data_IF_713396538785
#
_entry.id   IF_713396538785
#
_cell.length_a   1.000
_cell.length_b   1.000
_cell.length_c   1.000
_cell.angle_alpha   90.00
_cell.angle_beta   90.00
_cell.angle_gamma   90.00
#
_symmetry.space_group_name_H-M   'P 1'
#
loop_
_entity.id
_entity.type
_entity.pdbx_description
1 polymer ?
#
# COMPACT_ATOMS: atom_id res chain seq x y z
N UNK A 1 27.02 -36.10 36.00
CA UNK A 1 26.63 -34.83 35.75
C UNK A 1 26.87 -33.67 35.03
N UNK A 2 25.93 -33.63 34.61
CA UNK A 2 25.46 -32.07 33.85
C UNK A 2 25.66 -32.41 32.14
N UNK A 3 24.72 -31.80 31.10
CA UNK A 3 23.33 -31.50 31.42
C UNK A 3 23.07 -31.07 29.59
N UNK A 4 21.85 -31.60 29.54
CA UNK A 4 21.21 -31.55 28.07
C UNK A 4 20.61 -30.23 28.09
N UNK A 5 20.52 -29.70 26.52
CA UNK A 5 19.13 -28.92 26.02
C UNK A 5 19.66 -28.56 24.70
N UNK A 6 18.97 -28.86 23.93
CA UNK A 6 18.99 -28.66 22.57
C UNK A 6 17.68 -28.08 22.17
N UNK A 7 17.45 -27.30 21.46
CA UNK A 7 16.76 -26.72 20.52
C UNK A 7 15.19 -26.47 21.11
N UNK A 8 14.84 -24.91 21.37
CA UNK A 8 13.88 -24.35 21.29
C UNK A 8 12.53 -23.94 19.71
N UNK A 9 11.74 -24.37 19.37
CA UNK A 9 11.55 -24.40 17.94
C UNK A 9 10.15 -22.84 18.82
N UNK A 10 10.70 -21.96 17.66
CA UNK A 10 9.94 -20.83 17.81
C UNK A 10 8.94 -21.40 17.00
N UNK A 11 6.95 -21.19 17.01
CA UNK A 11 6.41 -21.06 16.15
C UNK A 11 5.85 -20.22 15.78
N UNK A 12 5.77 -19.84 14.66
CA UNK A 12 5.13 -18.14 14.35
C UNK A 12 3.32 -18.70 13.75
N UNK A 13 3.20 -18.30 14.71
CA UNK A 13 1.18 -18.16 13.85
C UNK A 13 1.43 -16.95 12.98
N UNK A 14 0.68 -17.59 11.85
CA UNK A 14 0.52 -16.98 11.03
C UNK A 14 -1.06 -16.49 10.46
N UNK A 15 -0.92 -15.20 11.22
CA UNK A 15 -2.73 -14.95 11.10
C UNK A 15 -3.03 -14.87 9.85
N UNK A 16 -4.21 -15.28 8.99
CA UNK A 16 -4.73 -15.21 8.21
C UNK A 16 -5.24 -14.05 8.05
N UNK A 17 -5.19 -12.84 7.43
CA UNK A 17 -5.65 -11.82 6.78
C UNK A 17 -7.45 -12.30 5.80
N UNK A 18 -8.23 -11.31 6.57
CA UNK A 18 -9.71 -12.00 5.94
C UNK A 18 -9.62 -10.79 4.52
N UNK A 19 -9.65 -11.84 3.61
CA UNK A 19 -9.86 -10.77 2.24
C UNK A 19 -11.04 -10.10 1.84
N UNK A 20 -10.49 -8.92 1.99
CA UNK A 20 -11.64 -7.93 1.42
C UNK A 20 -12.48 -8.39 0.27
N UNK A 21 -13.84 -8.58 0.04
CA UNK A 21 -13.85 -8.74 -1.39
C UNK A 21 -14.30 -7.63 -2.13
N UNK A 22 -13.76 -7.53 -3.72
CA UNK A 22 -13.60 -5.89 -3.85
C UNK A 22 -15.27 -5.96 -5.09
N UNK A 23 -16.02 -4.62 -4.33
CA UNK A 23 -17.04 -4.28 -5.14
C UNK A 23 -16.77 -3.76 -6.25
N UNK A 24 -17.89 -3.98 -7.22
CA UNK A 24 -18.58 -4.16 -8.25
C UNK A 24 -17.23 -2.80 -9.13
N UNK A 25 -16.46 -3.05 -9.66
CA UNK A 25 -15.59 -2.38 -10.47
C UNK A 25 -16.38 -2.03 -11.87
N UNK A 26 -16.78 -0.78 -12.02
CA UNK A 26 -17.25 0.07 -13.07
C UNK A 26 -15.80 0.21 -13.81
N UNK A 27 -15.62 -0.89 -15.10
CA UNK A 27 -14.16 -0.89 -15.92
C UNK A 27 -14.53 0.97 -16.73
N UNK A 28 -13.54 1.76 -15.90
CA UNK A 28 -12.98 3.08 -16.94
C UNK A 28 -11.38 2.30 -16.59
N UNK A 29 -11.25 2.95 -18.01
CA UNK A 29 -9.83 2.79 -17.90
C UNK A 29 -9.14 3.68 -17.06
N UNK A 30 -8.19 3.25 -15.84
CA UNK A 30 -7.52 3.55 -14.86
C UNK A 30 -6.08 3.08 -14.71
N UNK A 31 -5.50 3.70 -14.99
CA UNK A 31 -4.03 3.69 -14.58
C UNK A 31 -3.39 3.97 -12.64
N UNK A 32 -2.81 2.55 -12.65
CA UNK A 32 -2.44 2.75 -10.81
C UNK A 32 -0.80 2.62 -10.76
N UNK A 33 -0.64 3.66 -9.82
CA UNK A 33 0.58 3.65 -9.47
C UNK A 33 1.12 3.27 -8.00
N UNK A 34 2.52 3.09 -7.07
CA UNK A 34 2.63 3.30 -6.44
C UNK A 34 3.09 5.16 -6.15
N UNK A 35 3.10 6.03 -5.48
CA UNK A 35 3.50 7.07 -4.77
C UNK A 35 5.26 6.87 -4.94
N UNK A 36 6.32 8.11 -5.14
CA UNK A 36 7.77 7.57 -5.19
C UNK A 36 8.30 7.31 -3.48
N UNK A 37 7.88 8.28 -2.94
CA UNK A 37 7.93 8.39 -1.64
C UNK A 37 7.73 7.10 -0.79
N UNK A 38 7.19 6.04 -1.30
CA UNK A 38 7.13 4.92 -0.38
C UNK A 38 6.25 4.62 0.84
N UNK A 39 7.23 4.11 1.93
CA UNK A 39 6.64 4.02 3.10
C UNK A 39 6.63 5.02 3.85
N UNK A 40 5.57 5.67 4.26
CA UNK A 40 5.42 6.63 5.17
C UNK A 40 4.40 6.76 6.32
N UNK A 41 4.37 7.07 7.39
CA UNK A 41 3.83 7.43 8.39
C UNK A 41 2.59 8.48 8.36
N UNK A 42 2.84 9.90 7.60
CA UNK A 42 1.88 10.47 7.46
C UNK A 42 1.01 11.12 6.34
N UNK A 43 1.10 9.99 5.25
CA UNK A 43 -0.11 9.79 4.12
C UNK A 43 -0.89 10.83 4.33
N UNK A 44 -2.01 10.75 5.07
CA UNK A 44 -2.99 11.03 5.53
C UNK A 44 -3.55 12.37 4.95
N UNK A 45 -2.31 13.43 5.08
CA UNK A 45 -2.37 14.85 5.10
C UNK A 45 -2.09 15.24 3.42
N UNK A 46 -1.26 13.87 2.41
CA UNK A 46 -0.28 14.53 1.72
C UNK A 46 -0.16 13.62 0.31
N UNK A 47 -0.86 12.34 0.73
CA UNK A 47 -0.99 11.44 -0.34
C UNK A 47 -1.49 12.11 -1.73
N UNK A 48 -3.08 12.66 -1.57
CA UNK A 48 -3.60 12.68 -3.02
C UNK A 48 -2.35 13.91 -3.37
N UNK A 49 -2.08 14.88 -2.75
CA UNK A 49 -1.13 15.74 -3.55
C UNK A 49 -0.21 15.56 -4.15
N UNK A 50 0.47 14.63 -3.14
CA UNK A 50 1.35 13.60 -4.31
C UNK A 50 1.26 13.40 -5.40
N UNK A 51 0.37 12.43 -5.27
CA UNK A 51 -0.50 11.78 -6.65
C UNK A 51 -0.76 12.92 -8.23
N UNK A 52 -1.04 13.81 -7.57
CA UNK A 52 -1.33 14.82 -8.38
C UNK A 52 -0.41 15.54 -9.35
N UNK A 53 0.58 15.74 -8.54
CA UNK A 53 1.68 16.29 -8.55
C UNK A 53 2.71 14.90 -9.15
N UNK A 54 2.92 14.16 -8.90
CA UNK A 54 3.67 12.94 -10.20
C UNK A 54 2.54 12.33 -11.25
N UNK A 55 1.60 12.41 -11.20
CA UNK A 55 0.79 12.67 -12.65
C UNK A 55 0.48 13.71 -13.39
N UNK A 56 1.29 14.98 -13.06
CA UNK A 56 1.36 16.28 -13.70
C UNK A 56 2.94 16.16 -14.27
N UNK A 57 4.21 15.73 -13.55
CA UNK A 57 5.53 15.39 -13.81
C UNK A 57 5.75 14.10 -14.84
N UNK A 58 4.52 12.85 -14.47
CA UNK A 58 4.53 12.17 -15.74
C UNK A 58 3.91 12.24 -17.15
N UNK A 59 3.04 13.20 -17.22
CA UNK A 59 2.67 13.56 -18.00
C UNK A 59 1.19 12.79 -18.71
N UNK A 60 0.48 12.35 -17.27
CA UNK A 60 -0.55 11.72 -17.73
C UNK A 60 -2.00 12.58 -17.52
N UNK A 61 -2.81 12.13 -19.10
CA UNK A 61 -4.15 12.83 -19.25
C UNK A 61 -5.05 12.53 -18.20
N UNK A 62 -5.11 12.47 -16.26
CA UNK A 62 -6.08 11.92 -15.69
C UNK A 62 -7.28 12.95 -15.81
N UNK A 63 -8.68 12.58 -16.25
CA UNK A 63 -9.70 13.64 -15.85
C UNK A 63 -10.18 13.38 -14.82
N UNK A 64 -9.58 12.15 -13.84
CA UNK A 64 -9.47 12.34 -12.18
C UNK A 64 -8.16 11.46 -11.74
N UNK A 65 -8.04 11.91 -10.79
CA UNK A 65 -7.28 11.60 -9.90
C UNK A 65 -7.20 10.95 -8.49
N UNK A 66 -7.19 9.96 -7.41
CA UNK A 66 -7.75 9.09 -6.55
C UNK A 66 -6.38 8.69 -6.06
N UNK A 67 -6.78 8.45 -4.60
CA UNK A 67 -5.72 8.11 -4.07
C UNK A 67 -5.95 7.27 -2.81
N UNK A 68 -5.47 5.94 -2.35
CA UNK A 68 -5.33 5.40 -1.16
C UNK A 68 -4.17 4.91 -0.86
N UNK A 69 -4.45 5.31 0.43
CA UNK A 69 -3.23 4.85 1.56
C UNK A 69 -3.28 2.90 1.48
N UNK A 70 -2.22 2.45 1.73
CA UNK A 70 -1.94 1.18 1.72
C UNK A 70 -0.97 0.58 2.71
N UNK A 71 -1.16 0.06 3.62
CA UNK A 71 -0.52 -0.66 4.70
C UNK A 71 0.72 -2.00 4.41
N UNK A 72 0.50 -2.24 3.11
CA UNK A 72 0.87 -3.12 2.60
C UNK A 72 2.12 -3.35 1.71
N UNK A 73 2.94 -4.16 2.37
CA UNK A 73 4.71 -3.95 2.27
C UNK A 73 5.30 -3.60 2.88
N UNK A 74 4.84 -2.29 3.90
CA UNK A 74 5.45 -1.60 4.80
C UNK A 74 5.66 -2.29 6.23
N UNK A 75 6.51 -1.84 7.28
CA UNK A 75 6.50 -1.83 8.82
C UNK A 75 5.31 -1.50 9.24
N UNK A 76 4.96 -1.87 10.83
CA UNK A 76 3.86 -1.85 11.18
C UNK A 76 3.51 -0.27 11.34
N UNK A 77 2.33 0.69 11.18
CA UNK A 77 2.53 1.99 11.77
C UNK A 77 3.09 2.76 10.25
N UNK A 78 3.25 1.99 9.10
CA UNK A 78 3.88 2.66 8.23
C UNK A 78 2.57 2.53 6.94
N UNK A 79 2.92 3.26 5.90
CA UNK A 79 1.69 3.15 4.46
C UNK A 79 2.40 3.21 3.93
N UNK A 80 2.30 3.05 2.48
CA UNK A 80 2.49 3.78 1.28
C UNK A 80 0.99 4.54 0.91
N UNK A 81 1.03 5.14 -0.40
CA UNK A 81 0.27 5.67 -1.36
C UNK A 81 -0.03 5.22 -2.57
N UNK A 82 -1.18 4.64 -2.46
CA UNK A 82 -1.60 4.00 -4.54
C UNK A 82 -1.93 4.92 -4.89
N UNK A 83 -1.70 5.75 -5.97
CA UNK A 83 -2.26 6.61 -7.12
C UNK A 83 -3.44 6.18 -8.24
N UNK A 84 -4.55 6.39 -8.45
CA UNK A 84 -5.61 6.20 -9.19
C UNK A 84 -5.75 7.08 -10.03
N UNK A 85 -5.34 7.04 -11.78
CA UNK A 85 -5.69 7.93 -12.43
C UNK A 85 -6.98 7.11 -13.86
N UNK A 86 -8.10 7.99 -13.79
CA UNK A 86 -8.99 7.96 -14.22
C UNK A 86 -9.05 8.66 -15.39
N UNK A 87 -9.28 7.68 -16.99
CA UNK A 87 -9.81 8.67 -18.05
C UNK A 87 -11.06 8.44 -18.75
#
# INVERSE_FOLDING_TARGET
MKTTIFTTLTTLAIATLATAAPGEASIQATKKWQAADGCQTDWAGHCNAQCVGEAEQKGYKCKNIDSDITGSGCVVGWSTCECTCFY
#
